data_IF_424538561173
#
_entry.id   IF_424538561173
#
_cell.length_a   1.000
_cell.length_b   1.000
_cell.length_c   1.000
_cell.angle_alpha   90.00
_cell.angle_beta   90.00
_cell.angle_gamma   90.00
#
_symmetry.space_group_name_H-M   'P 1'
#
loop_
_entity.id
_entity.type
_entity.pdbx_description
1 polymer ?
#
# COMPACT_ATOMS: atom_id res chain seq x y z
N UNK A 1 -1.00 24.19 17.79
CA UNK A 1 -0.42 25.44 17.24
C UNK A 1 -1.30 26.05 16.15
N UNK A 2 -2.22 25.57 15.13
CA UNK A 2 -3.18 26.31 14.56
C UNK A 2 -3.85 27.37 15.64
N UNK A 3 -4.72 26.39 16.43
CA UNK A 3 -6.06 27.28 17.02
C UNK A 3 -5.25 28.33 17.92
N UNK A 4 -3.88 28.11 18.44
CA UNK A 4 -2.94 29.29 19.41
C UNK A 4 -2.20 30.81 17.91
N UNK A 5 -2.34 30.34 16.92
CA UNK A 5 -2.04 31.24 16.08
C UNK A 5 -3.58 31.75 14.93
N UNK A 6 -4.19 31.43 15.23
CA UNK A 6 -5.62 31.59 14.59
C UNK A 6 -6.15 31.21 13.04
N UNK A 7 -5.36 30.65 12.58
CA UNK A 7 -4.77 29.60 11.44
C UNK A 7 -5.43 28.42 11.18
N UNK A 8 -6.54 28.18 10.15
CA UNK A 8 -6.94 26.67 9.80
C UNK A 8 -5.91 25.40 9.77
N UNK A 9 -6.52 24.50 10.11
CA UNK A 9 -5.89 23.33 10.59
C UNK A 9 -6.07 22.56 9.18
N UNK A 10 -4.87 22.23 8.36
CA UNK A 10 -5.54 21.19 7.15
C UNK A 10 -4.37 20.15 7.24
N UNK A 11 -4.91 18.69 8.05
CA UNK A 11 -3.84 17.66 8.12
C UNK A 11 -3.82 17.04 6.93
N UNK A 12 -2.67 16.23 6.30
CA UNK A 12 -2.79 15.32 5.64
C UNK A 12 -2.20 14.21 5.96
N UNK A 13 -3.61 13.07 5.28
CA UNK A 13 -3.30 11.41 5.97
C UNK A 13 -3.09 11.16 4.83
N UNK A 14 -1.96 10.82 4.95
CA UNK A 14 -0.78 9.71 4.03
C UNK A 14 -0.81 8.53 3.70
N UNK A 15 -1.78 7.79 4.34
CA UNK A 15 -2.79 6.47 4.36
C UNK A 15 -3.83 6.29 3.81
N UNK A 16 -4.34 4.93 3.97
CA UNK A 16 -5.35 4.46 3.31
C UNK A 16 -6.69 5.04 4.09
N UNK A 17 -7.70 5.39 3.69
CA UNK A 17 -9.04 6.04 3.64
C UNK A 17 -9.61 5.29 5.03
N UNK A 18 -9.48 4.17 4.30
CA UNK A 18 -10.00 2.64 5.47
C UNK A 18 -9.54 2.81 6.79
N UNK A 19 -7.98 2.76 6.92
CA UNK A 19 -7.31 3.01 8.03
C UNK A 19 -7.71 4.41 8.75
N UNK A 20 -7.99 5.21 8.07
CA UNK A 20 -8.18 6.25 8.75
C UNK A 20 -10.06 6.65 9.76
N UNK A 21 -11.01 5.79 8.65
CA UNK A 21 -12.13 5.65 9.22
C UNK A 21 -11.88 4.92 10.58
N UNK A 22 -11.68 3.79 10.89
CA UNK A 22 -10.80 2.63 11.59
C UNK A 22 -10.36 3.66 12.77
N UNK A 23 -9.32 4.71 12.59
CA UNK A 23 -8.72 5.66 13.53
C UNK A 23 -10.26 6.08 14.12
N UNK A 24 -10.83 7.27 13.14
CA UNK A 24 -12.05 8.20 13.87
C UNK A 24 -12.97 7.33 14.31
N UNK A 25 -13.22 5.84 14.54
CA UNK A 25 -13.97 5.40 15.06
C UNK A 25 -13.60 4.63 16.07
N UNK A 26 -12.46 4.36 16.59
CA UNK A 26 -11.67 3.73 17.63
C UNK A 26 -12.83 3.61 18.69
N UNK A 27 -13.34 4.75 19.16
CA UNK A 27 -13.61 4.67 20.23
C UNK A 27 -15.34 3.88 20.02
N UNK A 28 -15.85 3.75 19.01
CA UNK A 28 -17.09 2.81 18.60
C UNK A 28 -16.63 1.56 18.78
N UNK A 29 -15.24 1.50 17.99
CA UNK A 29 -15.09 -0.08 17.74
C UNK A 29 -14.76 -0.64 19.23
N UNK A 30 -13.96 0.02 19.83
CA UNK A 30 -13.75 -0.41 21.36
C UNK A 30 -14.85 -0.98 22.46
N UNK A 31 -16.04 -0.20 22.20
CA UNK A 31 -17.07 -0.04 22.62
C UNK A 31 -17.73 -1.52 22.32
N UNK A 32 -17.43 -1.66 21.32
CA UNK A 32 -18.51 -3.13 20.36
C UNK A 32 -17.81 -4.41 20.35
N UNK A 33 -16.34 -4.32 19.95
CA UNK A 33 -15.84 -5.17 19.86
C UNK A 33 -14.45 -5.48 20.48
N UNK A 34 -13.65 -4.14 21.24
CA UNK A 34 -12.40 -4.43 22.28
C UNK A 34 -12.31 -5.45 23.03
N UNK A 35 -12.83 -5.85 24.38
CA UNK A 35 -12.97 -6.96 25.41
C UNK A 35 -12.37 -8.28 24.88
N UNK A 36 -13.32 -8.28 23.14
CA UNK A 36 -13.41 -9.81 22.60
C UNK A 36 -13.04 -9.75 21.46
N UNK A 37 -11.93 -8.65 21.44
CA UNK A 37 -11.59 -8.64 19.78
C UNK A 37 -10.08 -9.69 19.48
N UNK A 38 -9.68 -10.80 20.81
CA UNK A 38 -8.98 -11.69 20.69
C UNK A 38 -9.72 -12.97 20.17
N UNK A 39 -11.19 -12.98 20.61
CA UNK A 39 -11.84 -14.13 20.34
C UNK A 39 -12.75 -14.27 18.91
N UNK A 40 -12.84 -12.79 18.35
CA UNK A 40 -13.61 -12.00 17.23
C UNK A 40 -12.52 -11.83 16.01
N UNK A 41 -11.59 -12.07 16.26
CA UNK A 41 -10.31 -12.04 15.04
C UNK A 41 -10.94 -11.98 13.29
N UNK A 42 -11.91 -13.18 13.41
CA UNK A 42 -12.47 -13.52 12.12
C UNK A 42 -13.57 -12.72 11.36
N UNK A 43 -13.95 -12.08 12.70
CA UNK A 43 -15.82 -11.42 12.56
C UNK A 43 -15.58 -10.27 11.72
N UNK A 44 -16.47 -9.96 10.67
CA UNK A 44 -16.54 -8.93 9.85
C UNK A 44 -17.52 -7.77 10.30
N UNK A 45 -16.59 -6.39 9.91
CA UNK A 45 -17.37 -5.33 11.29
C UNK A 45 -18.69 -4.80 10.48
N UNK A 46 -19.30 -5.79 10.27
CA UNK A 46 -20.67 -5.01 9.43
C UNK A 46 -21.69 -4.44 10.06
N UNK A 47 -21.40 -4.16 11.86
CA UNK A 47 -22.28 -3.16 12.52
C UNK A 47 -21.55 -1.20 12.16
N UNK A 48 -20.60 -1.00 11.39
CA UNK A 48 -19.69 -0.30 11.19
C UNK A 48 -19.69 0.02 9.97
N UNK A 49 -20.56 1.46 9.40
CA UNK A 49 -20.43 1.74 8.11
C UNK A 49 -19.06 2.23 7.49
N UNK A 50 -18.80 1.69 6.25
CA UNK A 50 -17.72 1.51 5.58
C UNK A 50 -16.48 0.60 5.84
N UNK A 51 -17.01 -0.24 7.24
CA UNK A 51 -16.21 -1.03 7.27
C UNK A 51 -16.40 -2.69 7.25
N UNK A 52 -17.57 -2.84 6.81
CA UNK A 52 -18.27 -4.40 6.59
C UNK A 52 -17.15 -4.95 5.73
N UNK A 53 -16.36 -4.69 4.49
CA UNK A 53 -15.27 -5.48 4.25
C UNK A 53 -14.50 -5.89 5.18
N UNK A 54 -14.04 -5.28 6.23
CA UNK A 54 -12.64 -5.86 6.79
C UNK A 54 -13.05 -6.19 8.23
N UNK A 55 -12.23 -7.37 8.88
CA UNK A 55 -12.18 -8.18 10.20
C UNK A 55 -11.69 -7.48 11.13
N UNK A 56 -12.05 -7.88 12.24
CA UNK A 56 -11.54 -7.45 14.08
C UNK A 56 -10.03 -7.31 13.55
N UNK A 57 -9.69 -8.79 13.14
CA UNK A 57 -7.83 -8.55 12.90
C UNK A 57 -7.11 -7.78 11.80
N UNK A 58 -8.29 -7.28 10.93
CA UNK A 58 -7.56 -6.07 9.54
C UNK A 58 -7.58 -4.65 10.46
N UNK A 59 -7.64 -4.74 11.74
CA UNK A 59 -7.78 -3.38 11.88
C UNK A 59 -6.68 -2.91 12.07
N UNK A 60 -5.88 -1.80 12.92
CA UNK A 60 -4.49 -1.09 12.89
C UNK A 60 -4.05 -1.59 14.09
N UNK A 61 -3.17 -1.68 14.63
CA UNK A 61 -2.76 -2.22 15.98
C UNK A 61 -2.81 -0.64 16.81
N UNK A 62 -3.30 -0.74 17.90
CA UNK A 62 -3.73 0.62 18.52
C UNK A 62 -5.24 0.71 18.81
N UNK A 63 -6.06 0.24 17.59
CA UNK A 63 -7.65 0.60 17.70
C UNK A 63 -7.89 -0.76 19.11
N UNK A 64 -8.27 -2.10 18.50
CA UNK A 64 -8.89 -2.78 19.41
C UNK A 64 -8.01 -3.67 19.72
N UNK A 65 -6.34 -3.66 19.31
CA UNK A 65 -5.06 -5.03 19.64
C UNK A 65 -4.09 -4.11 19.98
N UNK A 66 -3.27 -4.73 20.33
CA UNK A 66 -1.91 -4.49 20.23
C UNK A 66 -1.76 -3.54 21.79
N UNK A 67 -0.65 -2.74 21.90
CA UNK A 67 -0.31 -1.73 23.10
C UNK A 67 -0.29 -0.85 22.64
N UNK A 68 -1.97 -0.25 23.32
CA UNK A 68 -2.92 0.70 23.24
C UNK A 68 -1.85 1.92 23.94
N UNK A 69 -0.51 1.99 25.15
CA UNK A 69 0.28 2.77 25.80
C UNK A 69 1.18 3.00 24.79
N UNK A 70 1.54 1.93 23.61
CA UNK A 70 2.65 2.76 22.64
C UNK A 70 2.49 4.11 22.36
N UNK A 71 3.60 4.72 22.28
CA UNK A 71 2.92 6.17 22.16
C UNK A 71 2.78 6.92 20.80
N UNK A 72 2.73 5.92 19.58
CA UNK A 72 2.25 6.36 17.64
C UNK A 72 0.69 6.12 18.72
N UNK A 73 0.00 5.14 18.77
CA UNK A 73 -1.06 4.13 19.15
C UNK A 73 -1.79 5.55 20.03
N UNK A 74 -1.12 5.86 21.03
CA UNK A 74 -1.99 7.09 21.62
C UNK A 74 -2.12 8.48 20.63
N UNK A 75 -1.03 8.82 20.14
CA UNK A 75 -1.18 10.15 19.12
C UNK A 75 -2.01 9.64 18.01
N UNK A 76 -2.26 8.26 17.52
CA UNK A 76 -3.16 8.32 16.40
C UNK A 76 -4.88 7.83 16.64
N UNK A 77 -4.88 7.60 17.91
CA UNK A 77 -6.01 7.84 18.49
C UNK A 77 -6.79 9.01 19.23
N UNK A 78 -5.87 9.55 19.63
CA UNK A 78 -5.87 11.51 19.72
C UNK A 78 -6.21 12.02 18.71
N UNK A 79 -5.48 11.53 17.52
CA UNK A 79 -5.81 12.14 15.72
C UNK A 79 -7.73 11.98 15.92
N UNK A 80 -7.59 10.82 15.58
CA UNK A 80 -8.92 10.20 15.72
C UNK A 80 -10.44 11.44 16.16
N UNK A 81 -9.90 11.34 17.11
CA UNK A 81 -10.81 12.17 18.07
C UNK A 81 -10.78 13.37 17.79
N UNK A 82 -9.53 14.81 17.24
CA UNK A 82 -9.37 15.75 16.52
C UNK A 82 -9.58 16.11 15.31
N UNK A 83 -9.97 15.31 14.58
CA UNK A 83 -9.92 15.67 13.15
C UNK A 83 -11.07 16.12 12.80
N UNK A 84 -12.08 14.94 13.62
CA UNK A 84 -13.85 15.93 13.43
C UNK A 84 -14.03 17.27 13.96
N UNK A 85 -13.42 17.61 14.72
CA UNK A 85 -13.87 18.66 15.83
C UNK A 85 -13.19 19.69 15.34
N UNK A 86 -11.90 19.44 14.75
CA UNK A 86 -10.71 20.67 14.68
C UNK A 86 -9.94 20.93 13.58
N UNK A 87 -10.33 20.11 12.39
CA UNK A 87 -9.88 20.52 10.91
C UNK A 87 -10.43 21.04 10.57
N UNK A 88 -10.01 22.24 9.24
CA UNK A 88 -10.55 23.34 8.23
C UNK A 88 -11.08 22.17 7.05
N UNK A 89 -10.40 21.08 6.62
CA UNK A 89 -10.29 20.23 5.84
C UNK A 89 -9.37 18.87 6.19
N UNK A 90 -9.28 18.01 5.47
CA UNK A 90 -8.39 16.56 5.71
C UNK A 90 -8.06 15.83 3.89
N UNK A 91 -6.87 16.45 3.76
CA UNK A 91 -5.95 16.09 2.60
C UNK A 91 -5.92 14.19 2.45
N UNK A 92 -6.19 13.76 1.52
CA UNK A 92 -6.49 12.27 1.33
C UNK A 92 -5.38 12.15 -0.09
N UNK A 93 -4.57 11.47 0.39
CA UNK A 93 -3.50 10.39 -0.30
C UNK A 93 -4.40 9.68 -1.56
N UNK A 94 -5.54 9.70 -1.72
CA UNK A 94 -6.80 7.99 -2.68
C UNK A 94 -6.65 9.25 -3.69
N UNK A 95 -7.68 8.78 -4.51
CA UNK A 95 -8.62 9.17 -5.60
C UNK A 95 -9.59 8.51 -5.79
N UNK A 96 -10.39 10.17 -6.34
CA UNK A 96 -12.34 9.08 -6.31
C UNK A 96 -12.50 8.45 -7.15
N UNK A 97 -13.05 7.35 -6.35
CA UNK A 97 -13.43 5.79 -7.77
C UNK A 97 -12.47 4.42 -7.09
N UNK A 98 -11.29 5.06 -5.78
CA UNK A 98 -10.58 3.95 -5.61
C UNK A 98 -11.55 3.16 -4.26
N UNK A 99 -11.52 4.28 -3.55
CA UNK A 99 -11.84 3.89 -2.05
C UNK A 99 -14.06 3.48 -2.45
N UNK A 100 -13.97 2.02 -1.99
CA UNK A 100 -15.91 2.06 -1.56
C UNK A 100 -16.61 3.27 -1.69
N UNK A 101 -17.95 3.23 -2.28
CA UNK A 101 -18.80 4.27 -1.79
C UNK A 101 -19.25 4.48 -0.40
N UNK A 102 -19.19 3.50 0.66
CA UNK A 102 -19.70 3.39 1.82
C UNK A 102 -18.23 3.73 2.89
N UNK A 103 -17.25 4.03 2.54
CA UNK A 103 -16.02 4.33 2.89
C UNK A 103 -15.71 5.93 3.13
N UNK A 104 -16.08 6.20 1.48
CA UNK A 104 -15.79 7.47 1.19
C UNK A 104 -17.00 8.35 1.70
N UNK A 105 -18.85 7.44 2.41
CA UNK A 105 -19.58 8.04 2.54
C UNK A 105 -19.27 8.45 3.86
N UNK A 106 -18.56 7.23 4.93
CA UNK A 106 -18.91 7.24 6.21
C UNK A 106 -17.59 8.30 6.38
N UNK A 107 -16.63 8.62 6.21
CA UNK A 107 -15.35 9.85 5.73
C UNK A 107 -16.58 11.20 5.74
N UNK A 108 -17.21 11.17 4.84
CA UNK A 108 -17.69 12.42 4.64
C UNK A 108 -18.44 13.11 5.58
N UNK A 109 -19.00 11.89 6.33
CA UNK A 109 -20.04 12.24 7.36
C UNK A 109 -19.60 12.60 8.58
N UNK A 110 -18.42 12.39 8.51
CA UNK A 110 -17.81 12.27 9.87
C UNK A 110 -16.49 13.46 10.34
N UNK A 111 -15.74 13.45 8.66
CA UNK A 111 -14.56 14.75 8.56
C UNK A 111 -15.05 15.45 7.58
N UNK A 112 -15.04 17.24 8.13
CA UNK A 112 -15.44 18.49 7.72
C UNK A 112 -14.21 18.40 6.20
N UNK A 113 -14.85 18.59 4.81
CA UNK A 113 -13.84 18.85 3.71
C UNK A 113 -13.06 17.63 3.77
N UNK A 114 -13.21 16.35 3.70
CA UNK A 114 -12.07 15.39 2.89
C UNK A 114 -11.77 15.79 1.41
N UNK A 115 -11.07 15.71 1.02
CA UNK A 115 -10.27 16.49 -0.36
C UNK A 115 -9.17 14.93 -0.66
N UNK A 116 -9.72 14.27 -1.23
CA UNK A 116 -8.87 13.08 -2.23
C UNK A 116 -8.11 13.67 -3.39
N UNK A 117 -6.69 14.00 -3.23
CA UNK A 117 -6.28 14.03 -4.48
C UNK A 117 -4.83 13.61 -4.49
N UNK A 118 -4.62 12.31 -3.96
CA UNK A 118 -3.51 11.61 -4.33
C UNK A 118 -4.00 10.52 -5.54
N UNK A 119 -3.04 9.72 -5.96
CA UNK A 119 -1.61 9.04 -5.47
C UNK A 119 -0.77 10.52 -5.33
N UNK A 120 0.25 10.65 -4.59
CA UNK A 120 0.98 12.46 -4.77
C UNK A 120 1.67 11.87 -5.46
N UNK A 121 2.85 10.49 -5.61
CA UNK A 121 3.76 10.18 -6.58
C UNK A 121 3.28 10.56 -8.08
N UNK A 122 2.42 10.43 -8.51
CA UNK A 122 1.72 11.51 -10.08
C UNK A 122 1.21 12.93 -10.05
N UNK A 123 1.54 13.81 -8.91
CA UNK A 123 1.05 15.24 -8.37
C UNK A 123 2.52 15.74 -9.10
N UNK A 124 3.86 14.94 -8.64
CA UNK A 124 5.04 15.67 -8.86
C UNK A 124 5.82 15.55 -10.72
N UNK A 125 4.77 15.46 -11.15
CA UNK A 125 4.98 14.82 -13.26
C UNK A 125 5.25 16.02 -14.07
N UNK A 126 5.37 16.85 -14.02
CA UNK A 126 4.85 17.50 -15.01
C UNK A 126 5.43 18.83 -15.33
N UNK A 127 6.05 19.62 -14.08
CA UNK A 127 6.77 21.06 -14.76
C UNK A 127 8.35 20.70 -14.36
N UNK A 128 9.25 19.77 -14.15
CA UNK A 128 10.49 19.55 -13.99
C UNK A 128 11.23 19.08 -15.33
N UNK A 129 11.34 19.71 -17.00
CA UNK A 129 12.00 19.11 -17.73
C UNK A 129 13.53 18.72 -16.76
N UNK A 130 13.89 19.50 -15.69
CA UNK A 130 15.05 18.84 -15.43
C UNK A 130 15.16 18.34 -14.09
N UNK A 131 14.61 17.16 -14.20
CA UNK A 131 14.14 16.14 -13.32
C UNK A 131 15.22 15.40 -13.90
N UNK A 132 16.32 14.80 -13.47
CA UNK A 132 16.99 13.75 -14.00
C UNK A 132 16.45 12.45 -13.76
N UNK A 133 16.86 11.37 -14.60
CA UNK A 133 16.43 10.27 -14.82
C UNK A 133 16.14 9.47 -13.23
N UNK A 134 15.46 8.87 -12.67
CA UNK A 134 15.52 8.71 -11.61
C UNK A 134 16.65 7.61 -11.19
N UNK A 135 17.19 7.93 -9.79
CA UNK A 135 18.67 7.26 -10.08
C UNK A 135 19.04 6.03 -9.98
N UNK A 136 19.34 5.14 -10.95
CA UNK A 136 19.42 3.94 -11.28
C UNK A 136 20.76 3.01 -10.94
N UNK A 137 21.79 3.53 -9.76
CA UNK A 137 22.90 3.30 -9.92
C UNK A 137 23.21 1.53 -9.99
N UNK A 138 22.17 1.09 -9.72
CA UNK A 138 22.28 -0.93 -9.53
C UNK A 138 22.15 -1.42 -11.17
N UNK A 139 22.11 -0.15 -12.24
CA UNK A 139 20.92 -1.23 -13.71
C UNK A 139 19.44 -1.39 -13.32
N UNK A 140 19.09 -1.40 -12.34
CA UNK A 140 17.57 -2.35 -12.30
C UNK A 140 16.66 -2.18 -13.61
N UNK A 141 16.48 -1.18 -14.14
CA UNK A 141 15.59 -0.81 -15.25
C UNK A 141 16.83 -1.36 -16.82
N UNK A 142 17.85 -1.34 -17.02
CA UNK A 142 18.41 -1.93 -17.58
C UNK A 142 18.73 -3.53 -17.69
N UNK A 143 18.68 -4.22 -16.26
CA UNK A 143 18.19 -5.47 -15.92
C UNK A 143 16.90 -5.53 -16.76
N UNK A 144 15.75 -4.74 -16.10
CA UNK A 144 14.52 -5.66 -16.45
C UNK A 144 14.20 -5.51 -18.08
N UNK A 145 15.19 -4.65 -19.00
CA UNK A 145 14.95 -4.77 -20.66
C UNK A 145 15.90 -5.80 -20.72
N UNK A 146 16.04 -7.02 -20.76
CA UNK A 146 16.84 -8.21 -20.97
C UNK A 146 15.79 -9.27 -20.17
N UNK A 147 14.72 -8.81 -19.25
CA UNK A 147 13.59 -10.17 -19.35
C UNK A 147 12.45 -9.52 -20.09
N UNK A 148 11.75 -11.34 -20.25
CA UNK A 148 10.11 -11.16 -20.83
C UNK A 148 9.12 -10.07 -20.39
N UNK A 149 8.56 -9.61 -21.14
CA UNK A 149 7.10 -8.62 -20.71
C UNK A 149 6.03 -9.50 -19.85
N UNK A 150 5.95 -8.95 -18.85
CA UNK A 150 5.18 -9.18 -17.94
C UNK A 150 5.93 -10.83 -17.11
N UNK A 151 6.85 -10.80 -16.93
CA UNK A 151 7.42 -12.50 -16.57
C UNK A 151 8.01 -12.07 -15.17
N UNK A 152 8.30 -10.64 -14.79
CA UNK A 152 8.99 -9.91 -13.65
C UNK A 152 8.40 -10.21 -12.58
N UNK A 153 9.08 -10.68 -11.07
CA UNK A 153 7.97 -10.58 -10.01
C UNK A 153 9.63 -9.24 -9.56
N UNK A 154 8.36 -8.18 -8.72
CA UNK A 154 9.41 -7.21 -8.22
C UNK A 154 9.17 -7.44 -6.65
N UNK A 155 9.90 -7.26 -5.50
CA UNK A 155 9.91 -7.21 -4.56
C UNK A 155 10.36 -6.23 -3.23
N UNK A 156 9.48 -5.88 -2.49
CA UNK A 156 9.69 -4.56 -1.73
C UNK A 156 8.63 -4.53 -0.49
N UNK A 157 9.80 -4.80 0.70
CA UNK A 157 8.66 -4.37 1.81
C UNK A 157 9.19 -3.30 2.55
N UNK A 158 8.85 -2.36 2.12
CA UNK A 158 9.68 -1.05 2.24
C UNK A 158 10.74 -0.74 2.98
N UNK A 159 10.48 0.97 3.95
CA UNK A 159 11.87 1.36 4.32
C UNK A 159 12.02 0.37 5.60
N UNK A 160 10.94 0.28 6.22
CA UNK A 160 10.54 0.09 8.02
C UNK A 160 10.39 -1.29 8.72
N UNK A 161 9.66 -1.94 6.93
CA UNK A 161 9.16 -3.90 7.76
C UNK A 161 10.17 -4.06 6.49
N UNK A 162 10.66 -4.98 7.67
CA UNK A 162 11.75 -6.24 7.05
C UNK A 162 11.00 -7.83 7.75
N UNK A 163 10.98 -8.40 7.04
CA UNK A 163 10.22 -9.90 7.39
C UNK A 163 11.48 -10.82 8.33
N UNK A 164 11.13 -11.51 8.87
CA UNK A 164 11.50 -12.02 9.97
C UNK A 164 12.94 -12.73 9.62
N UNK A 165 14.09 -13.87 9.75
CA UNK A 165 15.41 -13.90 9.33
C UNK A 165 14.66 -15.60 8.44
N UNK A 166 14.01 -16.13 9.51
CA UNK A 166 13.21 -17.42 8.94
C UNK A 166 12.67 -17.19 7.85
N UNK A 167 11.25 -15.81 8.02
CA UNK A 167 10.33 -15.39 6.58
C UNK A 167 11.30 -15.33 5.68
N UNK A 168 12.50 -14.83 5.52
CA UNK A 168 13.27 -13.98 4.43
C UNK A 168 14.13 -14.77 3.89
N UNK A 169 13.84 -16.26 4.54
CA UNK A 169 14.53 -17.13 4.07
C UNK A 169 13.66 -18.33 3.04
N UNK A 170 12.31 -18.51 3.38
CA UNK A 170 11.21 -18.98 2.87
C UNK A 170 11.10 -18.01 1.52
N UNK A 171 10.90 -16.45 1.66
CA UNK A 171 10.84 -15.69 0.48
C UNK A 171 11.80 -16.45 -0.02
N UNK A 172 13.15 -16.35 -0.20
CA UNK A 172 14.34 -16.60 -1.31
C UNK A 172 14.00 -17.77 -1.78
N UNK A 173 13.81 -18.73 -0.68
CA UNK A 173 13.68 -20.42 -1.31
C UNK A 173 12.93 -20.17 -2.16
N UNK A 174 11.74 -19.25 -1.92
CA UNK A 174 10.51 -19.14 -2.85
C UNK A 174 10.62 -18.50 -4.05
N UNK A 175 11.44 -17.44 -4.37
CA UNK A 175 11.61 -16.90 -5.43
C UNK A 175 12.18 -17.95 -6.30
N UNK A 176 13.28 -18.45 -5.90
CA UNK A 176 14.30 -19.37 -6.62
C UNK A 176 13.28 -20.64 -7.42
N UNK A 177 12.66 -21.17 -6.24
CA UNK A 177 10.80 -22.17 -6.62
C UNK A 177 10.42 -21.83 -7.98
N UNK A 178 10.04 -20.42 -7.77
CA UNK A 178 8.77 -20.00 -8.74
C UNK A 178 9.85 -20.17 -9.84
N UNK A 179 10.64 -19.80 -10.01
CA UNK A 179 11.49 -20.09 -11.48
C UNK A 179 11.18 -18.72 -12.69
N UNK A 180 10.40 -17.71 -11.55
CA UNK A 180 10.09 -16.80 -12.19
C UNK A 180 11.68 -15.14 -12.08
N UNK A 181 12.06 -14.83 -13.43
CA UNK A 181 12.84 -13.65 -13.00
C UNK A 181 12.26 -13.03 -11.41
N UNK A 182 13.47 -12.16 -10.97
CA UNK A 182 12.98 -11.14 -10.03
C UNK A 182 13.62 -10.17 -9.91
N UNK A 183 13.02 -8.67 -9.06
CA UNK A 183 13.90 -8.11 -8.79
C UNK A 183 13.74 -7.51 -7.32
N UNK A 184 14.75 -7.72 -6.50
CA UNK A 184 14.38 -7.86 -4.77
C UNK A 184 15.02 -6.28 -4.26
N UNK A 185 13.82 -5.76 -3.51
CA UNK A 185 15.03 -4.08 -2.93
C UNK A 185 14.98 -4.87 -1.78
N UNK A 186 16.11 -4.83 -1.44
CA UNK A 186 16.36 -5.67 -0.10
C UNK A 186 17.76 -4.72 0.78
N UNK A 187 17.55 -3.94 2.23
CA UNK A 187 18.66 -3.87 2.51
C UNK A 187 20.22 -4.44 2.45
N UNK A 188 21.01 -3.82 2.46
CA UNK A 188 22.24 -4.42 2.52
C UNK A 188 22.74 -5.56 4.04
N UNK A 189 22.31 -4.94 4.38
CA UNK A 189 22.21 -5.56 5.70
C UNK A 189 21.86 -6.94 6.59
N UNK A 190 20.45 -6.39 5.39
CA UNK A 190 19.53 -7.76 5.91
C UNK A 190 20.14 -9.09 4.61
N UNK A 191 21.59 -9.15 3.52
CA UNK A 191 21.91 -9.73 2.62
C UNK A 191 22.69 -10.69 3.08
N UNK A 192 23.08 -10.81 4.69
CA UNK A 192 23.89 -11.28 5.39
C UNK A 192 22.64 -12.56 6.19
N UNK A 193 21.36 -12.82 5.72
CA UNK A 193 20.22 -13.20 6.52
C UNK A 193 20.06 -14.11 5.38
N UNK A 194 20.38 -14.03 4.34
CA UNK A 194 19.67 -14.74 2.69
C UNK A 194 20.44 -16.26 3.02
N UNK A 195 20.22 -17.51 2.44
CA UNK A 195 20.54 -18.62 2.08
C UNK A 195 21.87 -18.73 1.67
N UNK A 196 22.62 -19.24 1.90
CA UNK A 196 24.22 -19.62 1.21
C UNK A 196 24.29 -19.28 0.09
N UNK A 197 25.21 -18.95 -0.47
CA UNK A 197 24.99 -18.41 -1.91
C UNK A 197 23.84 -18.11 -3.02
N UNK A 198 23.05 -17.48 -2.03
CA UNK A 198 21.70 -16.84 -2.95
C UNK A 198 21.78 -16.05 -4.28
N UNK A 199 22.91 -14.85 -3.61
CA UNK A 199 23.11 -14.18 -4.32
C UNK A 199 24.07 -14.17 -5.59
N UNK A 200 24.55 -15.04 -5.38
CA UNK A 200 25.47 -15.67 -6.68
C UNK A 200 24.54 -16.82 -7.42
N UNK A 201 23.72 -17.42 -7.01
CA UNK A 201 22.63 -18.26 -7.69
C UNK A 201 22.08 -17.56 -8.55
N UNK A 202 21.45 -16.16 -8.20
CA UNK A 202 20.43 -15.13 -8.28
C UNK A 202 21.14 -14.80 -9.86
N UNK A 203 22.16 -14.03 -9.29
CA UNK A 203 23.08 -13.14 -10.45
C UNK A 203 23.47 -13.94 -11.71
N UNK A 204 24.23 -15.58 -11.08
CA UNK A 204 24.95 -16.67 -12.65
C UNK A 204 23.88 -17.03 -13.79
N UNK A 205 22.68 -17.04 -13.08
CA UNK A 205 21.60 -17.43 -14.14
C UNK A 205 21.09 -16.16 -14.56
N UNK A 206 21.26 -15.13 -14.15
CA UNK A 206 20.58 -13.74 -14.69
C UNK A 206 19.43 -13.61 -14.61
N UNK A 207 18.49 -14.83 -13.49
CA UNK A 207 17.33 -14.74 -13.31
C UNK A 207 16.44 -13.75 -12.16
N UNK A 208 18.24 -13.34 -10.88
CA UNK A 208 17.65 -12.63 -10.25
C UNK A 208 18.50 -11.13 -10.31
N UNK A 209 18.20 -10.05 -9.21
CA UNK A 209 18.77 -8.88 -9.40
C UNK A 209 18.13 -8.09 -7.37
N UNK A 210 19.24 -8.24 -6.75
CA UNK A 210 18.85 -8.24 -5.51
C UNK A 210 19.66 -7.06 -5.45
N UNK A 211 19.24 -5.82 -4.99
CA UNK A 211 19.51 -4.35 -4.87
C UNK A 211 19.53 -3.69 -3.48
N UNK A 212 20.04 -2.99 -2.52
CA UNK A 212 19.39 -2.30 -1.63
C UNK A 212 18.66 -1.03 -1.56
N UNK A 213 18.12 -0.91 -2.66
CA UNK A 213 17.16 0.55 -3.39
C UNK A 213 16.62 0.02 -4.75
N UNK A 214 16.03 0.03 -5.01
CA UNK A 214 15.28 0.33 -6.65
C UNK A 214 14.51 1.16 -6.61
N UNK A 215 14.82 2.29 -8.58
CA UNK A 215 13.94 3.12 -8.45
C UNK A 215 12.06 2.86 -8.51
N UNK A 216 11.78 2.31 -8.02
CA UNK A 216 10.16 1.76 -7.49
C UNK A 216 9.52 2.29 -8.13
N UNK A 217 8.94 3.72 -8.47
CA UNK A 217 8.07 3.47 -9.74
C UNK A 217 8.43 3.80 -10.97
N UNK A 218 9.54 3.38 -11.18
CA UNK A 218 10.25 3.30 -12.61
C UNK A 218 10.03 1.55 -12.99
N UNK A 219 10.53 0.96 -11.24
CA UNK A 219 10.55 -0.32 -11.94
C UNK A 219 9.23 -1.03 -12.17
N UNK A 220 7.58 -0.75 -11.21
CA UNK A 220 7.03 -0.86 -11.15
C UNK A 220 6.18 -0.55 -12.74
N UNK A 221 6.66 1.01 -13.72
CA UNK A 221 6.05 1.16 -14.76
C UNK A 221 6.70 0.07 -16.03
N UNK A 222 7.76 -0.34 -15.56
CA UNK A 222 8.20 -1.21 -16.50
C UNK A 222 7.40 -2.15 -17.40
N UNK A 223 7.39 -2.74 -18.73
CA UNK A 223 6.67 -3.72 -18.93
C UNK A 223 7.35 -5.14 -19.00
N UNK A 224 8.42 -5.49 -18.57
CA UNK A 224 8.57 -6.82 -17.97
C UNK A 224 8.14 -7.35 -16.79
N UNK A 225 7.82 -6.51 -15.41
CA UNK A 225 7.17 -6.37 -14.25
C UNK A 225 5.58 -6.80 -14.51
N UNK A 226 5.35 -7.82 -14.18
CA UNK A 226 4.28 -8.66 -14.22
C UNK A 226 3.69 -8.78 -12.50
N UNK A 227 4.31 -8.96 -11.56
CA UNK A 227 4.03 -9.28 -10.35
C UNK A 227 4.87 -7.99 -9.21
N UNK A 228 3.91 -8.05 -7.89
CA UNK A 228 4.24 -7.02 -6.92
C UNK A 228 4.19 -7.75 -5.62
N UNK A 229 5.62 -8.22 -5.22
CA UNK A 229 5.22 -8.76 -3.68
C UNK A 229 5.92 -7.52 -2.51
N UNK A 230 4.77 -7.55 -1.97
CA UNK A 230 4.78 -6.46 -1.20
C UNK A 230 4.36 -6.44 0.39
N UNK A 231 4.60 -5.40 1.12
CA UNK A 231 4.09 -5.06 2.56
C UNK A 231 2.91 -4.66 2.52
N UNK A 232 2.44 -4.32 1.34
CA UNK A 232 0.97 -3.14 1.41
C UNK A 232 1.26 -1.71 2.40
N UNK A 233 2.06 -1.25 2.47
CA UNK A 233 2.25 -0.31 2.81
C UNK A 233 1.40 1.01 1.82
N UNK A 234 0.79 1.78 1.54
CA UNK A 234 -0.09 2.75 1.39
C UNK A 234 0.64 3.49 -0.32
N UNK A 235 1.58 3.91 0.43
CA UNK A 235 2.27 4.37 -1.17
C UNK A 235 2.46 3.20 -1.86
N UNK A 236 2.99 2.10 -1.69
CA UNK A 236 3.33 1.12 -2.40
C UNK A 236 2.33 0.14 -3.11
N UNK A 237 0.86 0.54 -2.45
CA UNK A 237 -0.37 0.25 -2.99
C UNK A 237 -0.86 0.87 -4.13
N UNK A 238 -0.44 2.62 -3.95
CA UNK A 238 -1.01 3.26 -4.75
C UNK A 238 -0.29 3.32 -5.82
N UNK A 239 1.08 3.00 -6.02
CA UNK A 239 1.88 2.90 -6.94
C UNK A 239 1.65 1.72 -7.52
N UNK A 240 1.52 0.33 -7.30
CA UNK A 240 1.20 -0.85 -7.91
C UNK A 240 -0.22 -0.36 -8.70
N UNK A 241 -1.33 0.19 -8.38
CA UNK A 241 -2.69 0.25 -8.61
C UNK A 241 -2.23 1.24 -9.55
N UNK A 242 -1.38 2.23 -9.93
CA UNK A 242 -1.40 3.23 -10.96
C UNK A 242 -0.55 2.65 -12.05
N UNK A 243 0.67 1.56 -11.53
CA UNK A 243 0.87 0.83 -12.71
C UNK A 243 -0.20 -0.40 -13.17
N UNK A 244 -0.49 -0.69 -12.71
CA UNK A 244 -1.63 -1.38 -13.45
C UNK A 244 -1.16 -3.20 -13.10
N UNK A 245 -0.04 -3.40 -12.14
CA UNK A 245 0.33 -4.53 -11.67
C UNK A 245 0.22 -5.39 -10.13
N UNK A 246 -0.26 -6.35 -10.44
CA UNK A 246 -1.35 -7.05 -9.66
C UNK A 246 -0.36 -7.63 -8.23
N UNK A 247 -0.99 -7.63 -6.85
CA UNK A 247 0.24 -7.81 -6.06
C UNK A 247 0.27 -8.58 -5.26
N UNK A 248 1.03 -9.64 -4.23
CA UNK A 248 1.04 -10.23 -3.54
C UNK A 248 1.36 -9.40 -1.56
N UNK A 249 0.43 -9.33 -1.37
CA UNK A 249 0.59 -9.07 0.22
C UNK A 249 0.86 -9.80 1.43
N UNK A 250 2.20 -9.16 1.74
CA UNK A 250 2.25 -9.47 3.03
C UNK A 250 2.81 -8.71 4.60
N UNK A 251 1.34 -8.39 5.20
CA UNK A 251 1.63 -6.89 5.93
C UNK A 251 2.21 -7.70 7.52
N UNK A 252 2.79 -6.37 7.79
CA UNK A 252 3.29 -6.32 9.05
C UNK A 252 2.74 -5.80 10.17
N UNK A 253 3.00 -4.31 10.32
CA UNK A 253 2.00 -3.59 11.20
C UNK A 253 0.93 -2.47 10.55
N UNK A 254 0.77 -1.88 11.46
CA UNK A 254 0.08 -0.65 11.19
C UNK A 254 -1.58 -0.84 10.42
N UNK A 255 -1.86 0.09 9.64
CA UNK A 255 -2.68 -0.39 8.36
C UNK A 255 -2.65 -1.17 7.29
N UNK A 256 -1.57 -2.00 6.99
CA UNK A 256 -0.91 -2.87 6.43
C UNK A 256 -2.05 -3.95 5.81
N UNK A 257 -2.63 -4.42 7.38
CA UNK A 257 -3.48 -5.72 7.16
C UNK A 257 -4.66 -5.10 6.15
N UNK A 258 -5.09 -4.00 6.81
CA UNK A 258 -6.63 -3.46 5.95
C UNK A 258 -6.19 -3.06 4.70
N UNK A 259 -4.76 -2.62 4.48
CA UNK A 259 -4.53 -2.40 3.05
C UNK A 259 -4.35 -4.16 1.73
N UNK A 260 -3.90 -4.51 2.48
CA UNK A 260 -3.67 -6.22 2.05
C UNK A 260 -5.25 -7.07 1.56
N UNK A 261 -6.04 -6.35 2.81
CA UNK A 261 -7.66 -6.90 2.71
C UNK A 261 -8.33 -6.27 1.73
N UNK A 262 -7.88 -4.67 0.98
CA UNK A 262 -8.43 -3.97 0.03
C UNK A 262 -8.05 -4.66 -0.80
N UNK A 263 -6.79 -5.16 -1.01
CA UNK A 263 -5.78 -5.75 -2.28
C UNK A 263 -6.90 -6.66 -2.55
N UNK A 264 -6.99 -7.76 -1.84
CA UNK A 264 -7.03 -9.34 -2.05
C UNK A 264 -8.92 -9.11 -2.35
N UNK A 265 -9.55 -8.72 -1.80
CA UNK A 265 -10.84 -8.69 -1.49
C UNK A 265 -11.90 -7.52 -1.53
N UNK A 266 -11.45 -6.62 -1.66
CA UNK A 266 -12.28 -4.84 -2.04
C UNK A 266 -12.03 -4.76 -3.15
N UNK A 267 -10.52 -4.67 -3.90
CA UNK A 267 -10.32 -4.36 -5.25
C UNK A 267 -10.34 -5.46 -5.82
N UNK A 268 -9.85 -6.59 -5.27
CA UNK A 268 -9.60 -7.62 -6.07
C UNK A 268 -8.64 -7.84 -7.23
N UNK A 269 -7.12 -7.29 -7.18
CA UNK A 269 -6.15 -6.81 -8.16
C UNK A 269 -4.82 -7.59 -7.40
N UNK A 270 -5.27 -8.74 -6.07
CA UNK A 270 -4.19 -9.25 -5.54
C UNK A 270 -4.46 -10.39 -4.94
N UNK A 271 -3.22 -10.77 -3.97
CA UNK A 271 -3.87 -12.01 -2.99
C UNK A 271 -3.10 -11.25 -1.73
N UNK A 272 -3.59 -11.98 -0.76
CA UNK A 272 -2.84 -11.03 0.84
C UNK A 272 -1.90 -13.06 1.16
N UNK A 273 -0.92 -12.92 2.27
CA UNK A 273 -0.40 -14.39 2.77
C UNK A 273 -1.32 -14.30 3.99
N UNK A 274 -2.07 -15.02 4.35
CA UNK A 274 -2.57 -15.53 5.81
C UNK A 274 -1.50 -16.40 7.04
N UNK A 275 -0.74 -14.98 7.38
CA UNK A 275 0.28 -15.84 8.29
C UNK A 275 1.88 -15.35 7.83
N UNK A 276 2.92 -16.40 8.27
CA UNK A 276 4.10 -16.30 7.43
C UNK A 276 4.41 -16.88 6.25
N UNK A 277 4.60 -16.11 5.63
CA UNK A 277 5.33 -16.80 4.17
C UNK A 277 6.37 -17.91 4.26
N UNK A 278 5.99 -18.99 3.43
CA UNK A 278 6.39 -20.45 3.43
C UNK A 278 7.15 -20.21 1.85
N UNK A 279 7.89 -20.80 1.39
CA UNK A 279 8.60 -20.69 0.29
C UNK A 279 7.81 -21.34 -0.64
N UNK A 280 6.82 -22.46 -0.42
CA UNK A 280 5.65 -22.76 -1.25
C UNK A 280 4.65 -21.84 -1.50
N UNK A 281 4.65 -20.97 -0.62
CA UNK A 281 3.18 -20.10 -0.90
C UNK A 281 3.62 -19.00 -1.65
N UNK A 282 5.35 -18.55 -1.25
CA UNK A 282 5.79 -17.50 -2.29
C UNK A 282 5.66 -17.78 -3.72
N UNK A 283 6.15 -19.47 -3.81
CA UNK A 283 6.72 -19.69 -5.16
C UNK A 283 5.00 -19.83 -6.05
N UNK A 284 3.97 -20.33 -5.44
CA UNK A 284 2.62 -20.50 -5.94
C UNK A 284 2.08 -19.12 -5.88
N UNK A 285 1.93 -18.13 -5.44
CA UNK A 285 1.65 -16.50 -5.02
C UNK A 285 2.28 -16.10 -6.42
N UNK A 286 3.21 -15.84 -6.83
CA UNK A 286 4.49 -15.73 -7.73
C UNK A 286 4.03 -15.98 -9.53
N UNK A 287 3.88 -17.50 -8.90
CA UNK A 287 3.58 -18.23 -10.11
C UNK A 287 2.04 -17.91 -10.79
N UNK A 288 1.00 -17.75 -9.30
CA UNK A 288 -0.62 -17.34 -10.10
C UNK A 288 -0.57 -15.95 -10.49
N UNK A 289 0.28 -15.26 -9.95
CA UNK A 289 0.18 -13.52 -10.30
C UNK A 289 0.80 -13.81 -11.70
N UNK A 290 1.84 -13.90 -12.24
CA UNK A 290 2.22 -14.16 -13.60
C UNK A 290 1.68 -15.07 -14.17
N UNK A 291 1.35 -16.38 -14.38
CA UNK A 291 1.02 -16.74 -15.06
C UNK A 291 -0.61 -18.15 -14.98
N UNK A 292 -0.86 -17.50 -13.55
CA UNK A 292 -1.89 -18.29 -13.36
C UNK A 292 -3.70 -17.83 -13.61
N UNK A 293 -4.45 -18.63 -13.57
CA UNK A 293 -6.10 -17.88 -14.13
C UNK A 293 -6.57 -17.01 -13.07
N UNK A 294 -6.03 -17.13 -11.91
CA UNK A 294 -6.81 -16.06 -11.20
C UNK A 294 -6.08 -15.04 -11.17
N UNK A 295 -4.68 -15.18 -11.57
CA UNK A 295 -3.89 -13.29 -11.80
C UNK A 295 -4.51 -13.03 -12.96
N UNK A 296 -4.64 -14.00 -14.14
CA UNK A 296 -5.20 -13.24 -14.90
C UNK A 296 -5.85 -12.37 -15.00
N UNK A 297 -7.27 -12.94 -13.76
CA UNK A 297 -8.48 -11.88 -13.63
C UNK A 297 -7.80 -10.43 -12.63
N UNK A 298 -6.84 -10.91 -12.04
CA UNK A 298 -5.95 -9.89 -10.84
C UNK A 298 -5.50 -9.05 -11.78
N UNK A 299 -4.35 -9.58 -12.82
CA UNK A 299 -4.21 -8.49 -14.06
C UNK A 299 -5.12 -7.72 -14.38
N UNK A 300 -6.37 -7.89 -15.48
CA UNK A 300 -7.56 -7.58 -16.01
C UNK A 300 -7.86 -6.65 -14.97
N UNK A 301 -8.42 -6.89 -13.51
CA UNK A 301 -8.78 -5.69 -12.47
C UNK A 301 -8.01 -4.48 -12.24
N UNK A 302 -6.25 -4.68 -12.41
CA UNK A 302 -5.80 -4.43 -11.85
C UNK A 302 -5.01 -3.11 -12.85
N UNK A 303 -5.79 -3.17 -14.15
CA UNK A 303 -6.02 -2.58 -15.48
C UNK A 303 -6.91 -1.58 -15.25
N UNK A 304 -8.23 -2.50 -14.88
CA UNK A 304 -8.93 -1.11 -14.56
C UNK A 304 -9.01 -0.32 -13.54
N UNK A 305 -8.34 -0.44 -12.45
CA UNK A 305 -8.15 0.71 -11.47
C UNK A 305 -7.11 1.28 -11.98
N UNK A 306 -6.16 1.09 -12.85
CA UNK A 306 -4.89 1.57 -13.31
C UNK A 306 -5.47 2.91 -14.65
N UNK A 307 -7.04 2.65 -15.45
CA UNK A 307 -7.91 3.52 -15.85
C UNK A 307 -8.26 4.45 -15.55
N UNK A 308 -8.89 4.32 -14.08
CA UNK A 308 -9.51 4.95 -12.93
C UNK A 308 -8.75 5.78 -12.99
N UNK A 309 -7.11 5.80 -12.23
CA UNK A 309 -5.89 6.83 -11.96
C UNK A 309 -6.06 7.42 -13.13
N UNK A 310 -5.84 7.18 -14.66
CA UNK A 310 -5.64 8.08 -16.00
C UNK A 310 -6.78 9.04 -15.89
N UNK A 311 -8.58 8.91 -15.67
CA UNK A 311 -9.16 9.33 -15.39
C UNK A 311 -9.01 10.21 -14.43
N UNK A 312 -8.83 9.97 -13.54
CA UNK A 312 -9.21 10.94 -12.33
C UNK A 312 -7.96 12.25 -12.31
N UNK A 313 -7.10 12.17 -13.30
CA UNK A 313 -5.81 12.70 -12.98
C UNK A 313 -5.55 13.64 -14.83
N UNK A 314 -6.84 13.04 -15.30
CA UNK A 314 -6.80 13.52 -16.72
C UNK A 314 -7.42 15.18 -17.63
N UNK A 315 -7.30 15.42 -17.96
CA UNK A 315 -7.88 17.39 -18.02
C UNK A 315 -9.76 16.92 -17.63
N UNK A 316 -9.55 17.71 -16.41
CA UNK A 316 -11.30 18.07 -16.03
C UNK A 316 -11.13 16.65 -15.36
N UNK A 317 -10.77 15.84 -14.69
CA UNK A 317 -10.26 14.98 -13.38
C UNK A 317 -10.56 15.49 -11.92
N UNK A 318 -11.22 14.87 -11.27
CA UNK A 318 -11.41 15.08 -9.75
C UNK A 318 -10.36 15.43 -9.01
N UNK A 319 -8.88 14.66 -9.45
CA UNK A 319 -7.92 14.88 -8.27
C UNK A 319 -7.40 16.18 -8.94
N UNK A 320 -7.70 16.94 -9.96
CA UNK A 320 -6.98 18.27 -10.12
C UNK A 320 -7.95 19.36 -9.76
N UNK A 321 -9.12 19.11 -9.64
CA UNK A 321 -10.33 19.93 -8.80
C UNK A 321 -10.21 19.73 -7.44
N UNK A 322 -9.84 18.84 -6.97
CA UNK A 322 -9.82 18.48 -5.19
C UNK A 322 -8.21 18.96 -5.18
N UNK A 323 -7.27 19.02 -5.93
CA UNK A 323 -6.34 19.62 -5.75
C UNK A 323 -6.66 21.57 -5.90
N UNK A 324 -6.70 22.05 -6.32
CA UNK A 324 -7.18 23.11 -6.79
C UNK A 324 -8.18 23.98 -5.26
N UNK A 325 -9.02 23.08 -4.69
CA UNK A 325 -9.81 23.27 -3.89
C UNK A 325 -9.12 22.90 -2.36
N UNK A 326 -8.04 21.97 -2.51
CA UNK A 326 -6.98 22.27 -1.35
C UNK A 326 -6.28 23.17 -1.59
N UNK A 327 -5.81 23.91 -2.31
CA UNK A 327 -5.32 24.88 -2.42
C UNK A 327 -6.08 25.73 -2.08
N UNK A 328 -6.85 26.39 -2.54
CA UNK A 328 -7.88 27.35 -1.66
C UNK A 328 -7.99 27.91 -0.69
N UNK A 329 -8.36 26.13 0.04
CA UNK A 329 -8.64 26.31 1.47
C UNK A 329 -7.15 26.69 2.61
N UNK A 330 -5.78 26.29 1.57
CA UNK A 330 -4.64 26.60 2.42
C UNK A 330 -4.07 28.50 2.20
N UNK A 331 -4.77 28.89 1.24
CA UNK A 331 -4.55 29.93 1.00
C UNK A 331 -5.50 31.38 0.60
N UNK A 332 -6.54 30.54 1.54
CA UNK A 332 -7.62 31.64 2.06
C UNK A 332 -7.43 31.70 3.28
N UNK A 333 -6.26 31.09 4.23
CA UNK A 333 -6.31 31.42 5.78
C UNK A 333 -5.12 33.00 5.56
#
# INVERSE_FOLDING_TARGET
AAASAGAPWVPVWTAASCALLAHVRTDALREDVGDQAANRVDEPLISHPGLASYRVRDLPDGVVSGDFNYVINLLVHRMGQCLPRSAAAVALNTFPGLDPPDVTAALAEILPNCVPFGPYHLLLAEDDADTAAPADPHGCLAWLDRQPARGVAYVSFGTVACPRPDELRELAAGLEASGAPFLWSLREDSWTLLPPGFLDRAAGTGSGLVVPWAPQVAVLRHPSVGAFVTHAGWASVLEGVSSGVPMACRPFFGDQRMNARSVAHVWGFGAAFEGAMTSAGVATAVEELLRGEEGARMRARAKELQALVAEAFGPGGECRKNFDRFVEIVCRA
#
